data_IF_159686848544
#
_entry.id   IF_159686848544
#
_cell.length_a   1.000
_cell.length_b   1.000
_cell.length_c   1.000
_cell.angle_alpha   90.00
_cell.angle_beta   90.00
_cell.angle_gamma   90.00
#
_symmetry.space_group_name_H-M   'P 1'
#
loop_
_entity.id
_entity.type
_entity.pdbx_description
1 polymer ?
#
# COMPACT_ATOMS: atom_id res chain seq x y z
N UNK A 1 11.72 -10.34 2.00
CA UNK A 1 12.82 -9.91 1.07
C UNK A 1 13.32 -10.93 0.39
N UNK A 2 13.59 -12.21 0.79
CA UNK A 2 14.53 -13.48 0.35
C UNK A 2 13.56 -14.03 -0.57
N UNK A 3 12.65 -13.60 -1.01
CA UNK A 3 11.29 -14.36 -1.57
C UNK A 3 11.03 -14.23 -3.28
N UNK A 4 10.96 -14.50 -4.19
CA UNK A 4 10.68 -13.73 -5.44
C UNK A 4 9.12 -12.76 -5.67
N UNK A 5 9.68 -11.58 -5.58
CA UNK A 5 8.08 -11.27 -5.94
C UNK A 5 7.97 -10.18 -4.47
N UNK A 6 9.51 -10.56 -3.61
CA UNK A 6 8.81 -9.70 -2.06
C UNK A 6 9.52 -8.20 -2.66
N UNK A 7 8.70 -7.64 -2.38
CA UNK A 7 9.09 -6.17 -2.25
C UNK A 7 9.24 -5.79 -0.76
N UNK A 8 10.69 -5.03 -0.94
CA UNK A 8 11.06 -5.24 0.67
C UNK A 8 11.69 -3.84 1.16
N UNK A 9 10.95 -2.86 0.17
CA UNK A 9 11.22 -1.36 0.46
C UNK A 9 9.92 -0.02 0.76
N UNK A 10 9.91 1.26 0.39
CA UNK A 10 8.71 1.57 0.17
C UNK A 10 8.42 1.16 -0.98
N UNK A 11 6.68 1.31 -1.05
CA UNK A 11 6.14 0.90 -2.05
C UNK A 11 5.90 1.92 -3.36
N UNK A 12 6.51 1.56 -4.28
CA UNK A 12 6.36 2.31 -5.71
C UNK A 12 5.06 2.50 -6.36
N UNK A 13 4.45 3.94 -6.43
CA UNK A 13 3.77 3.61 -7.53
C UNK A 13 3.99 4.45 -8.82
N UNK A 14 3.14 3.94 -9.95
CA UNK A 14 2.87 4.59 -10.97
C UNK A 14 1.80 5.37 -11.03
N UNK A 15 2.15 6.77 -11.43
CA UNK A 15 0.53 7.28 -11.04
C UNK A 15 -0.03 7.28 -12.73
N UNK A 16 -1.41 7.95 -12.39
CA UNK A 16 -2.29 7.78 -13.93
C UNK A 16 -1.60 8.42 -15.31
N UNK A 17 -0.66 9.54 -14.57
CA UNK A 17 0.17 9.99 -15.92
C UNK A 17 1.28 9.73 -16.04
N UNK A 18 1.51 8.57 -15.60
CA UNK A 18 2.75 7.13 -16.31
C UNK A 18 3.69 7.95 -15.31
N UNK A 19 4.27 8.51 -14.26
CA UNK A 19 5.17 8.60 -13.38
C UNK A 19 5.55 7.91 -12.18
N UNK A 20 6.81 7.42 -11.97
CA UNK A 20 6.87 6.76 -10.73
C UNK A 20 7.42 7.35 -9.50
N UNK A 21 6.71 7.27 -9.05
CA UNK A 21 7.41 8.19 -7.12
C UNK A 21 7.38 6.36 -6.05
N UNK A 22 8.05 6.97 -5.25
CA UNK A 22 8.38 6.42 -3.66
C UNK A 22 7.21 6.74 -2.71
N UNK A 23 6.43 6.05 -2.29
CA UNK A 23 5.61 6.47 -1.22
C UNK A 23 5.79 5.88 0.43
N UNK A 24 6.70 6.85 1.23
CA UNK A 24 6.79 6.65 2.52
C UNK A 24 5.64 7.37 3.55
N UNK A 25 4.20 6.52 3.40
CA UNK A 25 3.60 7.35 4.11
C UNK A 25 3.56 6.85 5.55
N UNK A 26 2.66 7.80 6.41
CA UNK A 26 2.65 7.44 7.62
C UNK A 26 2.43 5.86 7.75
N UNK A 27 3.09 5.28 8.95
CA UNK A 27 2.63 4.22 9.51
C UNK A 27 1.36 3.70 9.94
N UNK A 28 0.95 2.40 9.91
CA UNK A 28 -0.26 2.05 10.31
C UNK A 28 -1.31 3.12 10.15
N UNK A 29 -1.55 3.73 8.92
CA UNK A 29 -2.37 4.40 8.47
C UNK A 29 -3.30 3.87 7.06
N UNK A 30 -4.46 4.13 7.03
CA UNK A 30 -5.12 4.21 5.41
C UNK A 30 -5.16 5.05 4.58
N UNK A 31 -4.51 5.62 3.31
CA UNK A 31 -4.73 6.61 2.16
C UNK A 31 -5.80 5.90 1.15
N UNK A 32 -5.94 7.27 0.88
CA UNK A 32 -6.93 6.84 -0.62
C UNK A 32 -6.29 6.67 -1.76
N UNK A 33 -5.72 6.31 -2.38
CA UNK A 33 -5.28 5.55 -3.61
C UNK A 33 -5.53 6.08 -4.75
N UNK A 34 -6.83 5.34 -5.13
CA UNK A 34 -7.68 5.95 -6.32
C UNK A 34 -9.00 6.43 -6.10
N UNK A 35 -9.51 7.11 -6.55
CA UNK A 35 -10.81 7.89 -6.14
C UNK A 35 -11.61 8.15 -7.09
N UNK A 36 -13.15 8.03 -7.85
CA UNK A 36 -13.85 8.27 -8.74
C UNK A 36 -15.33 8.76 -7.86
N UNK A 37 -16.19 8.87 -8.80
CA UNK A 37 -17.53 8.80 -8.23
C UNK A 37 -18.26 7.81 -7.83
N UNK A 38 -17.71 6.60 -8.59
CA UNK A 38 -18.07 5.07 -8.21
C UNK A 38 -17.59 4.50 -7.68
N UNK A 39 -15.70 4.51 -7.45
CA UNK A 39 -14.44 3.82 -7.03
C UNK A 39 -14.49 4.29 -6.37
N UNK A 40 -13.89 3.52 -5.17
CA UNK A 40 -12.85 4.28 -4.03
C UNK A 40 -11.87 2.88 -3.73
N UNK A 41 -10.52 3.43 -3.98
CA UNK A 41 -9.28 1.98 -3.77
C UNK A 41 -8.08 2.80 -2.71
N UNK A 42 -8.67 2.06 -1.33
CA UNK A 42 -7.94 2.37 -0.59
C UNK A 42 -7.04 1.51 0.11
N UNK A 43 -5.51 2.11 0.61
CA UNK A 43 -4.96 0.88 0.94
C UNK A 43 -4.35 1.13 2.79
N UNK A 44 -4.14 -0.15 3.21
CA UNK A 44 -3.53 0.13 4.82
C UNK A 44 -2.05 -0.23 4.55
N UNK A 45 -1.66 0.92 5.18
CA UNK A 45 -0.15 0.85 5.32
C UNK A 45 0.57 0.45 6.24
N UNK A 46 1.24 -0.14 6.46
CA UNK A 46 1.87 -0.58 7.85
C UNK A 46 3.44 -0.54 8.04
N UNK A 47 4.22 0.31 9.16
CA UNK A 47 5.49 0.08 9.51
C UNK A 47 6.34 -1.19 9.22
N UNK A 48 7.41 -1.65 9.03
CA UNK A 48 8.07 -2.73 9.02
C UNK A 48 9.58 -2.47 9.03
N UNK A 49 10.37 -2.79 10.13
CA UNK A 49 11.41 -2.46 10.74
C UNK A 49 12.20 -4.06 10.85
N UNK A 50 13.32 -4.75 9.81
CA UNK A 50 13.95 -5.29 10.22
C UNK A 50 15.26 -5.06 11.19
N UNK A 51 15.84 -6.33 11.78
CA UNK A 51 17.30 -6.22 12.95
C UNK A 51 18.18 -5.50 11.64
N UNK A 52 18.58 -4.31 12.63
CA UNK A 52 20.11 -3.25 11.41
C UNK A 52 19.60 -2.05 10.76
N UNK A 53 17.89 -2.31 10.80
CA UNK A 53 17.80 -1.18 9.73
C UNK A 53 17.48 0.11 10.68
N UNK A 54 17.94 1.24 9.99
CA UNK A 54 17.98 2.66 10.89
C UNK A 54 16.88 3.13 10.89
N UNK A 55 15.78 2.87 10.06
CA UNK A 55 14.81 3.80 9.64
C UNK A 55 13.34 2.40 9.33
N UNK A 56 11.83 2.77 9.83
CA UNK A 56 10.78 2.07 8.95
C UNK A 56 10.46 1.78 7.42
N UNK A 57 10.21 1.16 7.24
CA UNK A 57 9.53 1.29 5.80
C UNK A 57 7.92 1.26 5.78
N UNK A 58 7.37 1.64 4.78
CA UNK A 58 5.98 1.50 4.49
C UNK A 58 5.85 0.30 3.32
N UNK A 59 4.91 -0.29 3.90
CA UNK A 59 4.62 -1.78 3.29
C UNK A 59 2.93 -1.67 3.36
N UNK A 60 2.57 -2.17 2.40
CA UNK A 60 1.20 -2.71 1.80
C UNK A 60 0.39 -3.72 2.48
N UNK A 61 -0.13 -3.91 3.57
CA UNK A 61 -0.76 -4.55 4.56
C UNK A 61 -2.53 -4.99 3.48
N UNK A 62 -2.72 -4.24 3.42
CA UNK A 62 -4.61 -4.53 2.42
C UNK A 62 -5.09 -3.60 1.73
N UNK A 63 -5.56 -4.56 0.73
CA UNK A 63 -6.10 -3.04 -0.04
C UNK A 63 -7.92 -3.26 -0.01
N UNK A 64 -8.65 -2.46 0.39
CA UNK A 64 -9.96 -2.58 0.11
C UNK A 64 -10.47 -1.45 -1.01
N UNK A 65 -11.34 -1.57 -1.97
CA UNK A 65 -12.05 -1.99 -3.37
C UNK A 65 -13.23 -1.58 -2.98
N UNK A 66 -14.27 -0.45 -3.05
CA UNK A 66 -15.54 -0.33 -2.83
C UNK A 66 -16.14 0.64 -4.23
N UNK A 67 -16.35 -0.15 -4.89
CA UNK A 67 -17.63 -0.10 -6.46
C UNK A 67 -18.87 -0.47 -6.70
N UNK A 68 -19.72 0.83 -6.61
CA UNK A 68 -21.07 1.21 -6.37
C UNK A 68 -21.52 0.73 -5.42
N UNK A 69 -22.12 -0.38 -5.04
CA UNK A 69 -22.93 -1.28 -3.45
C UNK A 69 -21.64 -2.50 -3.62
N UNK A 70 -20.95 -2.63 -4.07
CA UNK A 70 -19.69 -3.79 -3.98
C UNK A 70 -18.62 -3.40 -3.07
N UNK A 71 -18.11 -4.68 -1.82
CA UNK A 71 -16.84 -4.26 -1.22
C UNK A 71 -16.17 -4.98 -0.98
N UNK A 72 -15.42 -5.38 -1.30
CA UNK A 72 -13.79 -6.37 -1.69
C UNK A 72 -13.04 -5.81 -0.97
N UNK A 73 -12.49 -6.49 0.11
CA UNK A 73 -10.81 -6.25 1.06
C UNK A 73 -9.91 -7.41 0.68
N UNK A 74 -8.67 -7.28 0.56
CA UNK A 74 -7.49 -8.34 0.50
C UNK A 74 -6.64 -7.87 1.62
N UNK A 75 -6.31 -8.72 2.13
CA UNK A 75 -5.04 -8.58 3.26
C UNK A 75 -3.92 -9.31 3.39
N UNK A 76 -2.69 -8.99 3.77
CA UNK A 76 -1.90 -10.08 4.16
C UNK A 76 -2.49 -10.57 5.86
N UNK A 77 -2.01 -11.94 5.79
CA UNK A 77 -2.10 -12.40 7.18
C UNK A 77 -0.71 -11.75 7.47
N UNK A 78 -0.37 -11.60 9.08
CA UNK A 78 0.35 -11.52 9.75
C UNK A 78 0.73 -13.12 10.16
#
# INVERSE_FOLDING_TARGET
CNKPGAICNDPQFVGGDGITFYFHGKKDKDFCLVTDTNLHINGHFIGRRGDGMKRDFTWVQSIGVLFGTHKLFLGAKK
#
